data_IF_081256634622
#
_entry.id   IF_081256634622
#
_cell.length_a   1.000
_cell.length_b   1.000
_cell.length_c   1.000
_cell.angle_alpha   90.00
_cell.angle_beta   90.00
_cell.angle_gamma   90.00
#
_symmetry.space_group_name_H-M   'P 1'
#
loop_
_entity.id
_entity.type
_entity.pdbx_description
1 polymer ?
2 non-polymer ?
3 water ?
#
# COMPACT_ATOMS: atom_id res chain seq x y z
N UNK A 20 26.74 1.49 -3.78
CA UNK A 20 25.38 0.87 -3.90
C UNK A 20 24.66 1.19 -5.24
N UNK A 21 24.52 2.50 -5.60
CA UNK A 21 23.75 2.77 -6.82
C UNK A 21 24.62 2.71 -8.03
N UNK A 22 24.21 1.91 -8.98
CA UNK A 22 24.98 1.69 -10.18
C UNK A 22 25.00 2.96 -11.04
N UNK A 23 26.16 3.31 -11.59
CA UNK A 23 26.31 4.58 -12.32
C UNK A 23 26.44 4.40 -13.84
N UNK A 24 26.42 3.17 -14.33
CA UNK A 24 26.40 2.91 -15.78
C UNK A 24 24.94 2.83 -16.23
N UNK A 25 24.71 2.92 -17.55
CA UNK A 25 23.35 2.99 -18.13
C UNK A 25 22.44 1.81 -17.70
N UNK A 26 21.24 2.07 -17.14
CA UNK A 26 20.30 0.97 -16.86
C UNK A 26 20.09 0.01 -18.02
N UNK A 27 20.13 0.56 -19.25
CA UNK A 27 19.80 -0.19 -20.45
C UNK A 27 20.93 -1.17 -20.80
N UNK A 28 22.06 -1.03 -20.13
CA UNK A 28 23.10 -2.06 -20.17
C UNK A 28 22.60 -3.37 -19.56
N UNK A 29 21.80 -3.27 -18.49
CA UNK A 29 21.30 -4.42 -17.71
C UNK A 29 19.85 -4.85 -17.99
N UNK A 30 19.04 -3.89 -18.46
CA UNK A 30 17.61 -4.07 -18.63
C UNK A 30 17.17 -3.60 -20.01
N UNK A 31 16.20 -4.30 -20.56
CA UNK A 31 15.54 -3.85 -21.78
C UNK A 31 14.26 -3.14 -21.32
N UNK A 32 14.08 -1.88 -21.71
CA UNK A 32 12.89 -1.10 -21.28
C UNK A 32 11.68 -1.28 -22.20
N UNK A 33 10.48 -1.11 -21.63
CA UNK A 33 9.22 -0.98 -22.38
C UNK A 33 8.73 0.47 -22.31
N UNK A 34 7.81 0.85 -23.20
CA UNK A 34 7.09 2.13 -23.07
C UNK A 34 5.87 1.98 -22.15
N UNK A 35 5.65 0.74 -21.70
CA UNK A 35 4.43 0.34 -21.03
C UNK A 35 4.47 0.71 -19.56
N UNK A 36 3.38 1.33 -19.11
CA UNK A 36 3.25 1.85 -17.76
C UNK A 36 2.57 0.80 -16.87
N UNK A 37 3.05 0.69 -15.64
CA UNK A 37 2.48 -0.20 -14.64
C UNK A 37 1.89 0.60 -13.46
N UNK A 38 2.26 1.88 -13.37
CA UNK A 38 1.78 2.77 -12.30
C UNK A 38 2.32 4.20 -12.38
N UNK A 39 1.89 5.04 -11.42
CA UNK A 39 2.25 6.48 -11.36
C UNK A 39 2.45 6.97 -9.91
N UNK A 40 3.68 7.37 -9.56
CA UNK A 40 4.00 7.93 -8.22
C UNK A 40 4.22 9.44 -8.18
N UNK A 41 4.28 10.02 -6.97
CA UNK A 41 4.47 11.48 -6.82
C UNK A 41 5.76 11.98 -7.48
N UNK A 43 7.51 9.90 -9.65
CA UNK A 43 8.04 9.05 -10.71
C UNK A 43 7.02 8.05 -11.23
N UNK A 44 6.95 7.91 -12.56
CA UNK A 44 6.05 6.93 -13.22
C UNK A 44 6.75 5.56 -13.42
N UNK A 45 5.96 4.50 -13.47
CA UNK A 45 6.46 3.11 -13.38
C UNK A 45 6.35 2.35 -14.73
N UNK A 46 7.47 1.80 -15.19
CA UNK A 46 7.60 1.15 -16.51
C UNK A 46 7.88 -0.34 -16.37
N UNK A 47 7.38 -1.14 -17.31
CA UNK A 47 7.81 -2.53 -17.32
C UNK A 47 9.19 -2.62 -17.95
N UNK A 48 10.00 -3.56 -17.48
CA UNK A 48 11.31 -3.82 -18.04
C UNK A 48 11.74 -5.30 -17.88
N UNK A 49 12.78 -5.71 -18.61
CA UNK A 49 13.27 -7.09 -18.53
C UNK A 49 14.75 -7.16 -18.24
N UNK A 50 15.16 -8.06 -17.34
CA UNK A 50 16.58 -8.23 -17.05
C UNK A 50 17.29 -8.97 -18.18
N UNK A 51 18.31 -8.33 -18.76
CA UNK A 51 19.00 -8.88 -19.95
C UNK A 51 19.64 -10.23 -19.76
N UNK A 52 20.18 -10.50 -18.57
CA UNK A 52 20.95 -11.76 -18.36
C UNK A 52 19.99 -12.92 -18.00
N UNK A 53 18.90 -12.56 -17.32
CA UNK A 53 17.94 -13.51 -16.74
C UNK A 53 16.63 -13.67 -17.56
N UNK A 54 16.26 -12.64 -18.32
CA UNK A 54 14.91 -12.55 -18.92
C UNK A 54 13.77 -12.07 -17.98
N UNK A 55 14.02 -12.01 -16.66
CA UNK A 55 12.99 -11.73 -15.67
C UNK A 55 12.31 -10.36 -15.83
N UNK A 56 10.98 -10.37 -15.81
CA UNK A 56 10.18 -9.17 -15.89
C UNK A 56 10.26 -8.44 -14.54
N UNK A 57 10.55 -7.15 -14.61
CA UNK A 57 10.68 -6.28 -13.43
C UNK A 57 9.94 -4.99 -13.67
N UNK A 58 10.04 -4.06 -12.72
CA UNK A 58 9.34 -2.78 -12.79
C UNK A 58 10.39 -1.68 -12.58
N UNK A 59 10.28 -0.58 -13.35
CA UNK A 59 11.23 0.52 -13.26
C UNK A 59 10.51 1.79 -12.87
N UNK A 60 10.91 2.40 -11.74
CA UNK A 60 10.45 3.76 -11.40
C UNK A 60 11.54 4.81 -11.72
N UNK A 61 11.19 5.77 -12.59
CA UNK A 61 12.05 6.85 -12.96
C UNK A 61 11.73 8.02 -12.03
N UNK A 62 12.74 8.49 -11.30
CA UNK A 62 12.70 9.71 -10.48
C UNK A 62 13.76 10.71 -10.92
N UNK A 63 13.35 11.96 -11.13
CA UNK A 63 14.33 12.99 -11.40
C UNK A 63 15.00 13.35 -10.10
N UNK A 64 16.32 13.45 -10.15
CA UNK A 64 17.12 13.56 -8.95
C UNK A 64 16.72 14.86 -8.22
N UNK A 65 16.59 14.75 -6.89
CA UNK A 65 16.21 15.88 -6.05
C UNK A 65 16.30 15.37 -4.61
N UNK A 66 16.31 16.29 -3.61
CA UNK A 66 16.22 15.82 -2.21
C UNK A 66 15.10 14.81 -1.97
N UNK A 67 13.88 15.11 -2.41
CA UNK A 67 12.74 14.17 -2.27
C UNK A 67 13.01 12.81 -2.90
N UNK A 68 13.62 12.79 -4.09
CA UNK A 68 13.89 11.53 -4.79
C UNK A 68 14.94 10.72 -4.04
N UNK A 69 15.94 11.42 -3.50
CA UNK A 69 17.02 10.75 -2.74
C UNK A 69 16.49 10.10 -1.46
N UNK A 70 15.51 10.77 -0.83
CA UNK A 70 14.85 10.28 0.40
C UNK A 70 13.98 9.06 0.11
N UNK A 71 13.20 9.11 -0.98
CA UNK A 71 12.43 7.96 -1.40
C UNK A 71 13.33 6.76 -1.55
N UNK A 72 14.44 6.94 -2.27
CA UNK A 72 15.41 5.84 -2.53
C UNK A 72 15.96 5.26 -1.23
N UNK A 73 16.41 6.16 -0.31
CA UNK A 73 16.91 5.81 1.01
C UNK A 73 15.90 4.98 1.82
N UNK A 74 14.65 5.43 1.83
CA UNK A 74 13.64 4.81 2.70
C UNK A 74 13.16 3.49 2.15
N UNK A 75 12.95 3.43 0.83
CA UNK A 75 12.59 2.16 0.20
C UNK A 75 13.72 1.11 0.33
N UNK A 76 14.95 1.51 0.10
CA UNK A 76 16.12 0.64 0.29
C UNK A 76 16.16 0.05 1.71
N UNK A 77 15.94 0.91 2.72
CA UNK A 77 15.94 0.45 4.11
C UNK A 77 14.77 -0.51 4.41
N UNK A 78 13.62 -0.26 3.77
CA UNK A 78 12.42 -1.08 3.94
C UNK A 78 12.46 -2.39 3.11
N UNK A 79 13.09 -2.33 1.94
CA UNK A 79 13.26 -3.44 1.01
C UNK A 79 13.86 -4.66 1.73
N UNK A 80 13.16 -5.79 1.64
CA UNK A 80 13.55 -7.00 2.38
C UNK A 80 12.69 -7.24 3.62
N UNK A 81 11.99 -6.22 4.10
CA UNK A 81 11.10 -6.37 5.25
C UNK A 81 9.78 -7.01 4.86
N UNK A 82 9.05 -7.57 5.82
CA UNK A 82 7.83 -8.32 5.51
C UNK A 82 6.79 -7.48 4.76
N UNK A 83 6.29 -8.02 3.64
CA UNK A 83 5.19 -7.42 2.88
C UNK A 83 5.47 -6.02 2.29
N UNK A 84 6.71 -5.84 1.86
CA UNK A 84 7.20 -4.61 1.25
C UNK A 84 7.76 -5.04 -0.11
N UNK A 85 7.39 -4.31 -1.17
CA UNK A 85 7.98 -4.48 -2.53
C UNK A 85 9.52 -4.31 -2.52
N UNK A 86 10.23 -5.35 -2.96
CA UNK A 86 11.68 -5.39 -2.94
C UNK A 86 12.26 -4.58 -4.07
N UNK A 87 13.32 -3.86 -3.72
CA UNK A 87 14.17 -3.18 -4.69
C UNK A 87 15.22 -4.20 -5.12
N UNK A 88 15.40 -4.33 -6.44
CA UNK A 88 16.40 -5.21 -7.01
C UNK A 88 17.72 -4.44 -7.24
N UNK A 89 17.60 -3.18 -7.67
CA UNK A 89 18.77 -2.31 -7.98
C UNK A 89 18.34 -0.87 -8.15
N UNK A 90 19.32 0.03 -7.96
CA UNK A 90 19.15 1.44 -8.18
C UNK A 90 20.25 1.92 -9.14
N UNK A 91 19.85 2.71 -10.14
CA UNK A 91 20.78 3.27 -11.14
C UNK A 91 20.74 4.79 -10.97
N UNK A 92 21.87 5.45 -11.19
CA UNK A 92 21.89 6.88 -11.35
C UNK A 92 22.46 7.13 -12.74
N UNK A 93 21.63 7.75 -13.59
CA UNK A 93 21.87 7.90 -15.03
C UNK A 93 21.54 9.32 -15.49
N UNK A 94 21.98 9.66 -16.70
CA UNK A 94 21.51 10.84 -17.40
C UNK A 94 20.39 10.44 -18.37
N UNK A 95 19.31 11.21 -18.37
CA UNK A 95 18.17 10.95 -19.25
C UNK A 95 17.53 12.28 -19.61
N UNK A 96 17.36 12.54 -20.93
CA UNK A 96 16.89 13.86 -21.43
C UNK A 96 17.72 15.03 -20.87
N UNK A 97 19.03 14.82 -20.68
CA UNK A 97 19.92 15.85 -20.15
C UNK A 97 19.78 16.16 -18.65
N UNK A 98 19.08 15.28 -17.94
CA UNK A 98 18.86 15.42 -16.49
C UNK A 98 19.38 14.21 -15.75
N UNK A 99 19.85 14.44 -14.54
CA UNK A 99 20.21 13.35 -13.65
C UNK A 99 18.93 12.74 -13.13
N UNK A 100 18.89 11.40 -13.12
CA UNK A 100 17.76 10.67 -12.58
C UNK A 100 18.20 9.44 -11.80
N UNK A 101 17.28 8.93 -11.01
CA UNK A 101 17.44 7.72 -10.23
C UNK A 101 16.41 6.73 -10.72
N UNK A 102 16.84 5.54 -11.08
CA UNK A 102 15.92 4.48 -11.51
C UNK A 102 15.85 3.44 -10.43
N UNK A 103 14.67 3.24 -9.85
CA UNK A 103 14.48 2.14 -8.93
C UNK A 103 13.94 0.91 -9.69
N UNK A 104 14.71 -0.17 -9.69
CA UNK A 104 14.22 -1.46 -10.18
C UNK A 104 13.64 -2.27 -9.04
N UNK A 105 12.42 -2.72 -9.25
CA UNK A 105 11.74 -3.53 -8.24
C UNK A 105 11.13 -4.80 -8.82
N UNK A 106 10.77 -5.73 -7.93
CA UNK A 106 10.12 -6.94 -8.38
C UNK A 106 8.85 -6.49 -9.06
N UNK A 107 8.44 -7.29 -10.05
CA UNK A 107 7.26 -7.00 -10.84
C UNK A 107 6.06 -7.50 -10.04
N UNK A 108 5.15 -6.57 -9.70
CA UNK A 108 3.98 -6.90 -8.86
C UNK A 108 2.83 -7.18 -9.80
N UNK A 109 2.90 -8.33 -10.47
CA UNK A 109 2.03 -8.64 -11.61
C UNK A 109 0.54 -8.89 -11.30
N UNK A 110 0.22 -9.13 -10.03
CA UNK A 110 -1.17 -9.30 -9.60
C UNK A 110 -1.95 -8.01 -9.53
N UNK A 111 -1.23 -6.90 -9.55
CA UNK A 111 -1.77 -5.55 -9.44
C UNK A 111 -2.41 -5.20 -8.09
N UNK A 112 -3.37 -4.28 -8.12
CA UNK A 112 -3.97 -3.66 -6.94
C UNK A 112 -4.88 -4.61 -6.12
N UNK A 113 -4.62 -4.64 -4.83
CA UNK A 113 -5.47 -5.31 -3.84
C UNK A 113 -6.99 -5.33 -4.16
N UNK A 114 -7.64 -4.16 -4.20
CA UNK A 114 -9.09 -4.05 -4.37
C UNK A 114 -9.56 -4.42 -5.79
N UNK A 115 -8.67 -4.41 -6.76
CA UNK A 115 -9.00 -4.88 -8.12
C UNK A 115 -9.08 -6.40 -8.13
N UNK A 116 -8.18 -7.02 -7.38
CA UNK A 116 -8.17 -8.45 -7.13
C UNK A 116 -9.39 -8.93 -6.34
N UNK A 117 -9.77 -8.23 -5.28
CA UNK A 117 -11.03 -8.58 -4.58
C UNK A 117 -12.21 -8.47 -5.55
N UNK A 118 -12.26 -7.40 -6.32
CA UNK A 118 -13.38 -7.14 -7.24
C UNK A 118 -13.60 -8.28 -8.22
N UNK A 119 -12.51 -8.90 -8.69
CA UNK A 119 -12.55 -9.94 -9.73
C UNK A 119 -13.08 -11.32 -9.28
N UNK A 120 -13.15 -11.56 -7.97
CA UNK A 120 -13.76 -12.80 -7.45
C UNK A 120 -15.24 -12.93 -7.83
N UNK A 122 -18.30 -13.22 -7.41
CA UNK A 122 -18.52 -14.66 -7.49
C UNK A 122 -18.09 -15.39 -6.22
N UNK A 123 -16.80 -15.75 -6.18
CA UNK A 123 -16.14 -16.39 -5.04
C UNK A 123 -16.44 -15.66 -3.72
N UNK A 124 -16.66 -16.44 -2.67
CA UNK A 124 -16.85 -15.88 -1.33
C UNK A 124 -15.57 -15.18 -0.87
N UNK A 125 -15.71 -13.92 -0.46
CA UNK A 125 -14.68 -13.17 0.27
C UNK A 125 -15.16 -13.04 1.71
N UNK A 126 -14.39 -13.58 2.64
CA UNK A 126 -14.86 -13.75 4.01
C UNK A 126 -14.18 -12.78 4.98
N UNK A 127 -14.74 -12.65 6.18
CA UNK A 127 -14.17 -11.77 7.19
C UNK A 127 -12.80 -12.27 7.64
N UNK A 128 -12.65 -13.59 7.76
CA UNK A 128 -11.37 -14.22 8.07
C UNK A 128 -10.28 -13.89 7.03
N UNK A 129 -10.72 -13.77 5.77
CA UNK A 129 -9.83 -13.39 4.67
C UNK A 129 -9.41 -11.94 4.73
N UNK A 130 -10.35 -11.04 5.05
CA UNK A 130 -10.06 -9.63 5.24
C UNK A 130 -9.09 -9.43 6.41
N UNK A 131 -9.20 -10.30 7.42
CA UNK A 131 -8.38 -10.23 8.65
C UNK A 131 -6.93 -10.62 8.38
N UNK A 132 -6.75 -11.60 7.50
CA UNK A 132 -5.41 -11.97 7.03
C UNK A 132 -4.75 -10.90 6.18
N UNK A 133 -5.51 -10.24 5.33
CA UNK A 133 -5.01 -9.12 4.49
C UNK A 133 -4.61 -7.98 5.45
N UNK A 134 -5.45 -7.66 6.42
CA UNK A 134 -5.09 -6.54 7.31
C UNK A 134 -3.86 -6.86 8.15
N UNK A 135 -3.74 -8.12 8.56
CA UNK A 135 -2.56 -8.56 9.26
C UNK A 135 -1.32 -8.48 8.38
N UNK A 136 -1.44 -8.89 7.11
CA UNK A 136 -0.37 -8.69 6.12
C UNK A 136 0.09 -7.22 6.06
N UNK A 137 -0.85 -6.30 5.85
CA UNK A 137 -0.51 -4.87 5.86
C UNK A 137 0.08 -4.39 7.18
N UNK A 138 -0.52 -4.76 8.32
CA UNK A 138 0.04 -4.46 9.64
C UNK A 138 1.49 -4.90 9.86
N UNK A 139 1.83 -6.12 9.45
CA UNK A 139 3.22 -6.59 9.53
C UNK A 139 4.21 -5.67 8.77
N UNK A 140 3.83 -5.20 7.56
CA UNK A 140 4.58 -4.12 6.86
C UNK A 140 4.72 -2.84 7.71
N UNK A 141 3.61 -2.30 8.22
CA UNK A 141 3.62 -1.06 9.02
C UNK A 141 4.44 -1.27 10.30
N UNK A 142 4.30 -2.45 10.88
CA UNK A 142 5.02 -2.82 12.09
C UNK A 142 6.53 -2.73 11.86
N UNK A 143 6.98 -3.34 10.77
CA UNK A 143 8.39 -3.29 10.39
C UNK A 143 8.87 -1.86 10.17
N UNK A 144 8.08 -1.06 9.44
CA UNK A 144 8.43 0.33 9.15
C UNK A 144 8.55 1.17 10.44
N UNK A 145 7.51 1.08 11.27
CA UNK A 145 7.43 1.88 12.48
C UNK A 145 8.52 1.51 13.47
N UNK A 146 8.87 0.21 13.54
CA UNK A 146 9.95 -0.22 14.43
C UNK A 146 11.31 0.22 13.90
N UNK A 147 11.41 0.54 12.62
CA UNK A 147 12.62 1.18 12.11
C UNK A 147 12.44 2.69 11.96
N UNK A 148 11.43 3.25 12.65
CA UNK A 148 11.14 4.70 12.62
C UNK A 148 10.92 5.32 11.23
N UNK A 149 10.25 4.55 10.37
CA UNK A 149 9.81 5.08 9.08
C UNK A 149 8.30 5.16 9.12
N UNK A 150 7.74 6.33 8.88
CA UNK A 150 6.29 6.46 8.65
C UNK A 150 6.11 6.56 7.14
N UNK A 151 5.11 5.88 6.61
CA UNK A 151 4.92 5.79 5.17
C UNK A 151 4.11 6.98 4.68
N UNK A 152 2.94 7.21 5.29
CA UNK A 152 2.17 8.46 5.14
C UNK A 152 1.34 8.56 3.87
N UNK A 153 1.34 7.48 3.10
CA UNK A 153 0.49 7.43 1.92
C UNK A 153 -0.01 6.03 1.60
N UNK A 154 -0.28 5.26 2.66
CA UNK A 154 -0.95 3.94 2.54
C UNK A 154 -2.37 4.09 1.97
N UNK A 155 -2.57 3.51 0.78
CA UNK A 155 -3.82 3.71 0.04
C UNK A 155 -3.94 2.66 -1.10
N UNK A 156 -5.11 2.57 -1.77
CA UNK A 156 -5.30 1.51 -2.78
C UNK A 156 -4.19 1.31 -3.83
N UNK A 157 -3.67 2.39 -4.40
CA UNK A 157 -2.70 2.33 -5.53
C UNK A 157 -1.38 1.72 -5.13
N UNK A 158 -1.12 1.66 -3.82
CA UNK A 158 0.17 1.30 -3.24
C UNK A 158 0.20 -0.09 -2.60
N UNK A 159 -0.93 -0.77 -2.65
CA UNK A 159 -1.09 -2.12 -2.12
C UNK A 159 -1.24 -3.06 -3.30
N UNK A 160 -0.22 -3.90 -3.50
CA UNK A 160 -0.08 -4.72 -4.71
C UNK A 160 0.11 -6.22 -4.47
N UNK A 161 -0.31 -7.09 -5.40
CA UNK A 161 -0.01 -8.53 -5.34
C UNK A 161 1.11 -8.95 -6.27
N UNK A 162 1.95 -9.87 -5.81
CA UNK A 162 3.15 -10.32 -6.57
C UNK A 162 2.75 -11.07 -7.85
N UNK A 163 1.61 -11.74 -7.82
CA UNK A 163 1.20 -12.54 -9.01
C UNK A 163 -0.31 -12.65 -9.02
N UNK A 164 -0.82 -13.28 -10.07
CA UNK A 164 -2.24 -13.40 -10.29
C UNK A 164 -2.80 -14.71 -9.71
N UNK A 165 -1.90 -15.52 -9.16
CA UNK A 165 -2.23 -16.86 -8.67
C UNK A 165 -2.75 -16.81 -7.24
N UNK A 166 -3.28 -17.93 -6.74
CA UNK A 166 -3.90 -17.97 -5.41
C UNK A 166 -2.90 -17.69 -4.30
N UNK A 167 -1.62 -17.96 -4.56
CA UNK A 167 -0.58 -17.81 -3.54
C UNK A 167 0.21 -16.49 -3.59
N UNK A 168 -0.30 -15.53 -4.38
CA UNK A 168 0.28 -14.20 -4.49
C UNK A 168 0.45 -13.60 -3.09
N UNK A 169 1.49 -12.80 -2.92
CA UNK A 169 1.75 -12.10 -1.67
C UNK A 169 1.37 -10.64 -1.84
N UNK A 170 0.66 -10.11 -0.84
CA UNK A 170 0.39 -8.68 -0.74
C UNK A 170 1.57 -7.90 -0.20
N UNK A 171 1.96 -6.83 -0.91
CA UNK A 171 3.07 -5.99 -0.46
C UNK A 171 2.76 -4.51 -0.61
N UNK A 172 3.40 -3.72 0.26
CA UNK A 172 3.28 -2.27 0.26
C UNK A 172 4.42 -1.62 -0.53
N UNK A 173 4.12 -0.59 -1.33
CA UNK A 173 5.18 0.12 -2.01
C UNK A 173 4.99 1.64 -1.95
N UNK A 174 5.94 2.34 -2.56
CA UNK A 174 5.94 3.78 -2.82
C UNK A 174 6.32 4.62 -1.61
N UNK A 175 7.62 4.89 -1.46
CA UNK A 175 8.09 5.63 -0.28
C UNK A 175 8.30 7.08 -0.55
N UNK A 176 7.57 7.61 -1.53
CA UNK A 176 7.68 9.00 -1.93
C UNK A 176 7.26 10.03 -0.84
N UNK A 177 6.36 9.64 0.07
CA UNK A 177 5.98 10.57 1.20
C UNK A 177 6.56 10.16 2.55
N UNK A 178 7.37 9.10 2.55
CA UNK A 178 7.93 8.52 3.77
C UNK A 178 8.84 9.47 4.58
N UNK A 179 8.84 9.31 5.90
CA UNK A 179 9.55 10.21 6.77
C UNK A 179 10.19 9.36 7.87
N UNK A 180 11.47 9.61 8.16
CA UNK A 180 12.22 8.84 9.11
C UNK A 180 12.41 9.64 10.39
N UNK A 204 8.10 11.19 14.70
CA UNK A 204 6.80 11.72 15.07
C UNK A 204 5.79 10.59 15.26
N UNK A 205 5.22 10.59 16.47
CA UNK A 205 4.04 9.81 16.81
C UNK A 205 2.88 10.19 15.88
N UNK A 206 2.79 11.48 15.55
CA UNK A 206 1.82 11.96 14.58
C UNK A 206 1.93 11.26 13.20
N UNK A 207 3.14 11.22 12.65
CA UNK A 207 3.38 10.69 11.30
C UNK A 207 2.95 9.21 11.25
N UNK A 208 3.31 8.47 12.31
CA UNK A 208 2.94 7.06 12.46
C UNK A 208 1.44 6.84 12.61
N UNK A 209 0.72 7.81 13.18
CA UNK A 209 -0.74 7.67 13.33
C UNK A 209 -1.47 7.87 12.01
N UNK A 210 -0.81 8.51 11.04
CA UNK A 210 -1.39 8.62 9.69
C UNK A 210 -1.41 7.27 8.96
N UNK A 211 -0.45 6.40 9.27
CA UNK A 211 -0.42 5.02 8.72
C UNK A 211 -1.54 4.23 9.39
N UNK A 212 -1.73 4.45 10.70
CA UNK A 212 -2.80 3.75 11.43
C UNK A 212 -4.20 4.12 10.93
N UNK A 213 -4.39 5.40 10.64
CA UNK A 213 -5.65 5.87 10.03
C UNK A 213 -5.88 5.17 8.68
N UNK A 214 -4.86 5.17 7.82
CA UNK A 214 -4.93 4.41 6.56
C UNK A 214 -5.41 2.99 6.75
N UNK A 215 -4.89 2.34 7.79
CA UNK A 215 -5.22 0.94 8.08
C UNK A 215 -6.71 0.79 8.41
N UNK A 216 -7.24 1.73 9.20
CA UNK A 216 -8.68 1.75 9.49
C UNK A 216 -9.53 1.92 8.24
N UNK A 217 -9.12 2.84 7.36
CA UNK A 217 -9.84 3.11 6.09
C UNK A 217 -9.81 1.89 5.19
N UNK A 218 -8.61 1.33 5.00
CA UNK A 218 -8.47 0.14 4.17
C UNK A 218 -9.31 -1.00 4.73
N UNK A 219 -9.23 -1.25 6.04
CA UNK A 219 -10.08 -2.27 6.67
C UNK A 219 -11.59 -2.01 6.49
N UNK A 220 -12.00 -0.75 6.61
CA UNK A 220 -13.41 -0.39 6.42
C UNK A 220 -13.93 -0.81 5.03
N UNK A 221 -13.28 -0.34 3.96
CA UNK A 221 -13.60 -0.73 2.55
C UNK A 221 -13.53 -2.24 2.31
N UNK A 222 -12.53 -2.88 2.90
CA UNK A 222 -12.40 -4.34 2.78
C UNK A 222 -13.59 -5.11 3.32
N UNK A 223 -14.20 -4.60 4.38
CA UNK A 223 -15.31 -5.36 4.93
C UNK A 223 -16.63 -5.04 4.25
N UNK A 224 -16.67 -3.99 3.42
CA UNK A 224 -17.98 -3.56 2.89
C UNK A 224 -18.03 -3.08 1.44
N UNK A 225 -16.90 -2.64 0.90
CA UNK A 225 -16.85 -2.21 -0.51
C UNK A 225 -16.97 -0.73 -0.78
N UNK A 226 -17.15 0.05 0.29
CA UNK A 226 -17.32 1.51 0.25
C UNK A 226 -16.50 2.16 1.38
N UNK A 227 -16.11 3.44 1.21
CA UNK A 227 -15.27 4.08 2.22
C UNK A 227 -16.04 4.73 3.39
N UNK A 228 -15.35 4.99 4.52
CA UNK A 228 -16.03 5.75 5.59
C UNK A 228 -16.19 7.23 5.25
N UNK A 229 -15.85 7.64 4.03
CA UNK A 229 -16.03 9.03 3.63
C UNK A 229 -16.78 9.14 2.33
N UNK A 251 -20.39 5.54 10.93
CA UNK A 251 -21.44 4.54 10.86
C UNK A 251 -21.04 3.22 10.21
N UNK A 252 -21.66 2.16 10.70
CA UNK A 252 -21.61 0.82 10.08
C UNK A 252 -23.00 0.43 9.59
N UNK A 253 -23.38 0.92 8.40
CA UNK A 253 -24.76 0.77 7.92
C UNK A 253 -25.16 -0.67 7.60
N UNK A 254 -26.42 -1.00 7.85
CA UNK A 254 -27.02 -2.24 7.35
C UNK A 254 -27.37 -2.07 5.86
N UNK A 255 -27.42 -3.16 5.08
CA UNK A 255 -27.20 -4.56 5.44
C UNK A 255 -25.75 -5.02 5.29
N UNK A 256 -24.89 -4.17 4.70
CA UNK A 256 -23.49 -4.51 4.45
C UNK A 256 -22.77 -4.94 5.72
N UNK A 257 -23.05 -4.22 6.81
CA UNK A 257 -22.34 -4.39 8.09
C UNK A 257 -23.06 -5.30 9.07
N UNK A 258 -24.20 -5.84 8.64
CA UNK A 258 -25.14 -6.55 9.52
C UNK A 258 -24.50 -7.69 10.28
N UNK A 259 -23.70 -8.47 9.55
CA UNK A 259 -23.13 -9.70 10.06
C UNK A 259 -21.64 -9.61 10.43
N UNK A 260 -21.07 -8.41 10.34
CA UNK A 260 -19.62 -8.22 10.62
C UNK A 260 -19.37 -8.29 12.14
N UNK A 261 -18.28 -8.97 12.51
CA UNK A 261 -17.68 -9.03 13.86
C UNK A 261 -17.93 -7.78 14.70
N UNK A 262 -18.22 -7.98 15.98
CA UNK A 262 -18.09 -6.87 16.94
C UNK A 262 -16.64 -6.42 17.02
N UNK A 263 -15.73 -7.39 17.09
CA UNK A 263 -14.29 -7.19 17.14
C UNK A 263 -13.73 -6.36 15.99
N UNK A 264 -14.26 -6.56 14.78
CA UNK A 264 -13.84 -5.81 13.59
C UNK A 264 -14.28 -4.36 13.67
N UNK A 265 -15.53 -4.14 14.11
CA UNK A 265 -16.06 -2.78 14.21
C UNK A 265 -15.32 -1.99 15.32
N UNK A 266 -14.97 -2.69 16.42
CA UNK A 266 -14.29 -2.05 17.56
C UNK A 266 -12.87 -1.63 17.19
N UNK A 267 -12.21 -2.43 16.35
CA UNK A 267 -10.87 -2.11 15.88
C UNK A 267 -10.88 -0.92 14.91
N UNK A 268 -11.83 -0.90 13.97
CA UNK A 268 -12.00 0.24 13.10
C UNK A 268 -12.21 1.55 13.86
N UNK A 269 -13.08 1.54 14.88
CA UNK A 269 -13.33 2.74 15.68
C UNK A 269 -12.06 3.30 16.34
N UNK A 270 -11.21 2.40 16.82
CA UNK A 270 -9.95 2.78 17.50
C UNK A 270 -8.91 3.31 16.51
N UNK A 271 -9.07 2.92 15.25
CA UNK A 271 -8.17 3.37 14.19
C UNK A 271 -8.62 4.69 13.57
N UNK A 272 -9.94 4.91 13.49
CA UNK A 272 -10.46 6.08 12.81
C UNK A 272 -10.73 7.24 13.76
N UNK A 273 -10.31 7.07 15.02
CA UNK A 273 -10.33 8.11 16.03
C UNK A 273 -9.92 9.40 15.39
N UNK A 274 -10.80 10.39 15.48
CA UNK A 274 -10.55 11.74 14.94
C UNK A 274 -9.25 12.35 15.50
N UNK A 275 -9.04 12.18 16.82
CA UNK A 275 -7.83 12.64 17.53
C UNK A 275 -6.67 11.67 17.29
N UNK A 276 -5.63 12.11 16.55
CA UNK A 276 -4.46 11.26 16.19
C UNK A 276 -3.74 10.67 17.41
N UNK A 277 -3.71 11.40 18.52
CA UNK A 277 -3.04 10.92 19.72
C UNK A 277 -3.82 9.78 20.42
N UNK A 278 -5.11 9.63 20.07
CA UNK A 278 -5.98 8.58 20.61
C UNK A 278 -6.04 7.32 19.73
N UNK A 279 -5.53 7.41 18.51
CA UNK A 279 -5.56 6.26 17.62
C UNK A 279 -4.65 5.17 18.15
N UNK A 280 -5.07 3.94 17.92
CA UNK A 280 -4.30 2.76 18.24
C UNK A 280 -2.92 2.83 17.57
N UNK A 281 -1.90 2.34 18.28
CA UNK A 281 -0.60 2.16 17.67
C UNK A 281 -0.54 0.81 16.92
N UNK A 282 0.55 0.60 16.20
CA UNK A 282 0.74 -0.61 15.41
C UNK A 282 0.93 -1.80 16.36
N UNK A 283 1.64 -1.57 17.46
CA UNK A 283 1.81 -2.60 18.48
C UNK A 283 0.43 -3.01 18.98
N UNK A 284 -0.45 -2.03 19.20
CA UNK A 284 -1.81 -2.30 19.67
C UNK A 284 -2.71 -2.93 18.61
N UNK A 285 -2.49 -2.56 17.35
CA UNK A 285 -3.21 -3.14 16.22
C UNK A 285 -2.88 -4.62 16.09
N UNK A 286 -1.58 -4.94 16.15
CA UNK A 286 -1.06 -6.29 15.95
C UNK A 286 -1.44 -7.21 17.10
N UNK A 287 -1.66 -6.62 18.28
CA UNK A 287 -2.10 -7.35 19.46
C UNK A 287 -3.61 -7.50 19.57
N UNK A 288 -4.38 -6.77 18.74
CA UNK A 288 -5.83 -6.93 18.72
C UNK A 288 -6.21 -8.36 18.33
N UNK A 289 -7.18 -8.97 19.04
CA UNK A 289 -7.63 -10.32 18.71
C UNK A 289 -8.05 -10.55 17.24
N UNK A 290 -8.49 -9.51 16.54
CA UNK A 290 -8.99 -9.66 15.17
C UNK A 290 -7.80 -9.75 14.21
N UNK A 291 -6.68 -9.18 14.64
CA UNK A 291 -5.42 -9.31 13.93
C UNK A 291 -4.61 -10.52 14.46
N UNK A 292 -4.26 -10.49 15.74
CA UNK A 292 -3.48 -11.54 16.42
C UNK A 292 -4.05 -12.96 16.26
N UNK A 293 -5.37 -13.08 16.29
CA UNK A 293 -6.06 -14.34 16.10
C UNK A 293 -6.91 -14.30 14.83
N UNK A 294 -6.37 -13.68 13.77
CA UNK A 294 -7.04 -13.57 12.46
C UNK A 294 -7.49 -14.91 11.84
N UNK A 295 -6.81 -16.00 12.22
CA UNK A 295 -7.09 -17.32 11.68
C UNK A 295 -8.33 -17.99 12.31
N UNK A 296 -8.83 -17.42 13.40
CA UNK A 296 -10.04 -17.93 14.04
C UNK A 296 -11.20 -16.92 14.01
N UNK A 297 -10.98 -15.82 13.28
CA UNK A 297 -12.04 -14.89 12.87
C UNK A 297 -13.11 -15.66 12.05
N UNK A 298 -14.42 -15.31 12.21
CA UNK A 298 -15.47 -15.99 11.41
C UNK A 298 -15.34 -15.86 9.88
N UNK A 299 -15.70 -16.93 9.18
CA UNK A 299 -15.70 -16.96 7.71
C UNK A 299 -16.98 -16.40 7.09
N UNK A 300 -17.55 -15.33 7.66
CA UNK A 300 -18.86 -14.88 7.20
C UNK A 300 -18.75 -14.19 5.82
N UNK A 301 -19.60 -14.59 4.85
CA UNK A 301 -19.54 -13.95 3.53
C UNK A 301 -19.78 -12.44 3.56
N UNK A 302 -18.86 -11.70 2.97
CA UNK A 302 -18.90 -10.24 2.93
C UNK A 302 -19.51 -9.75 1.63
N UNK A 303 -19.97 -8.50 1.63
CA UNK A 303 -20.60 -7.91 0.45
C UNK A 303 -19.58 -7.27 -0.51
N UNK A 304 -18.31 -7.24 -0.09
CA UNK A 304 -17.26 -6.38 -0.64
C UNK A 304 -17.07 -6.42 -2.16
N UNK A 305 -16.88 -7.63 -2.70
CA UNK A 305 -16.58 -7.83 -4.13
C UNK A 305 -17.73 -7.38 -5.02
N UNK A 306 -18.94 -7.65 -4.54
CA UNK A 306 -20.19 -7.27 -5.21
C UNK A 306 -20.37 -5.76 -5.21
N UNK A 307 -20.12 -5.12 -4.07
CA UNK A 307 -20.25 -3.67 -3.94
C UNK A 307 -19.19 -2.97 -4.79
N UNK A 308 -17.94 -3.43 -4.72
CA UNK A 308 -16.86 -2.91 -5.55
C UNK A 308 -17.25 -2.98 -7.04
N UNK A 309 -17.77 -4.12 -7.45
CA UNK A 309 -18.29 -4.33 -8.79
C UNK A 309 -19.40 -3.33 -9.15
N UNK A 310 -20.40 -3.20 -8.27
CA UNK A 310 -21.55 -2.30 -8.50
C UNK A 310 -21.14 -0.83 -8.52
N UNK A 311 -20.20 -0.47 -7.65
CA UNK A 311 -19.74 0.91 -7.47
C UNK A 311 -18.52 1.26 -8.31
N UNK A 312 -18.10 0.34 -9.21
CA UNK A 312 -16.84 0.52 -9.99
C UNK A 312 -16.74 1.87 -10.68
N UNK A 313 -17.87 2.40 -11.15
CA UNK A 313 -17.91 3.70 -11.78
C UNK A 313 -17.56 4.88 -10.83
N UNK A 314 -17.64 4.65 -9.51
CA UNK A 314 -17.23 5.63 -8.48
C UNK A 314 -15.84 5.37 -7.85
N UNK A 315 -15.17 4.26 -8.19
CA UNK A 315 -13.87 3.91 -7.60
C UNK A 315 -12.74 4.95 -7.71
N UNK A 316 -12.62 5.61 -8.87
CA UNK A 316 -11.65 6.70 -9.03
C UNK A 316 -11.88 7.86 -8.07
N UNK A 317 -13.15 8.20 -7.88
CA UNK A 317 -13.54 9.23 -6.91
C UNK A 317 -13.11 8.86 -5.50
N UNK A 318 -13.37 7.63 -5.09
CA UNK A 318 -12.97 7.11 -3.75
C UNK A 318 -11.44 7.18 -3.50
N UNK A 319 -10.67 6.87 -4.54
CA UNK A 319 -9.22 6.97 -4.50
C UNK A 319 -8.74 8.40 -4.35
N UNK A 320 -9.33 9.30 -5.13
CA UNK A 320 -9.03 10.74 -5.08
C UNK A 320 -9.31 11.34 -3.70
N UNK A 321 -10.45 10.99 -3.12
CA UNK A 321 -10.81 11.42 -1.78
C UNK A 321 -9.77 10.92 -0.76
N UNK A 322 -9.36 9.64 -0.86
CA UNK A 322 -8.41 9.12 0.13
C UNK A 322 -7.02 9.79 0.00
N UNK A 323 -6.59 9.98 -1.26
CA UNK A 323 -5.38 10.73 -1.56
C UNK A 323 -5.44 12.17 -1.01
N UNK A 324 -6.54 12.85 -1.27
CA UNK A 324 -6.77 14.20 -0.76
C UNK A 324 -6.68 14.20 0.79
N UNK A 325 -7.34 13.22 1.42
CA UNK A 325 -7.32 13.11 2.89
C UNK A 325 -5.93 12.91 3.47
N UNK A 326 -5.10 12.10 2.79
CA UNK A 326 -3.75 11.83 3.24
C UNK A 326 -2.90 13.05 3.09
N UNK A 327 -3.04 13.77 1.97
CA UNK A 327 -2.24 14.98 1.75
C UNK A 327 -2.58 16.04 2.79
N UNK A 328 -3.85 16.08 3.19
CA UNK A 328 -4.28 17.06 4.22
C UNK A 328 -3.54 16.78 5.53
N UNK A 329 -3.37 15.49 5.85
CA UNK A 329 -2.67 15.03 7.06
C UNK A 329 -1.19 15.35 7.11
N UNK A 330 -0.56 15.51 5.93
CA UNK A 330 0.85 15.88 5.88
C UNK A 330 1.17 17.38 5.91
N UNK A 331 0.14 18.25 5.83
CA UNK A 331 0.41 19.71 5.85
C UNK A 331 0.99 20.10 7.22
N UNK A 332 1.95 21.01 7.22
CA UNK A 332 2.57 21.49 8.44
C UNK A 332 1.54 22.22 9.32
N UNK A 333 0.75 23.09 8.72
CA UNK A 333 -0.35 23.75 9.45
C UNK A 333 -1.69 23.60 8.74
N UNK A 334 -2.72 23.21 9.49
CA UNK A 334 -4.03 22.95 8.90
C UNK A 334 -5.11 23.75 9.58
N UNK A 335 -6.20 23.97 8.86
CA UNK A 335 -7.37 24.63 9.45
C UNK A 335 -7.89 23.78 10.59
N UNK A 336 -8.76 24.38 11.37
CA UNK A 336 -9.51 23.69 12.38
C UNK A 336 -10.93 23.46 11.85
#
# INVERSE_FOLDING_TARGET
>A
MAHHHHHHSSGLEVLFQGPEPKKYAVTDDYQLSKQVLGLGVNGKVLECFHRRTGQKCALKLLYDSPKARQEVDHHWQASGGPHIVCILDVYENMHHGKRCLLIIMECMEGGELFSRIQERGDQAFTEREAAEIMRDIGTAIQFLHSHNIAHRDVKPENLLYTSKEKDAVLKLTDFGFAKETTQNALQTPCYTPYYVAPEVLGPEKYDKSCDMWSLGVIMYILLCGFPPFYSNTGQAISPGMKRRIRLGQYGFPNPEWSEVSEDAKQLIRLLLKTDPTERLTITQFMNHPWINQSMVVPQTPLHTARVLQEDKDHWDEVKEEMTSALATMRVDYDQV
#
